data_IF_151555004505
#
_entry.id   IF_151555004505
#
_cell.length_a   1.000
_cell.length_b   1.000
_cell.length_c   1.000
_cell.angle_alpha   90.00
_cell.angle_beta   90.00
_cell.angle_gamma   90.00
#
_symmetry.space_group_name_H-M   'P 1'
#
loop_
_entity.id
_entity.type
_entity.pdbx_description
1 polymer ?
#
# COMPACT_ATOMS: atom_id res chain seq x y z
N UNK A 1 0.65 11.81 -24.88
CA UNK A 1 0.46 11.25 -25.39
C UNK A 1 -0.58 10.15 -24.81
N UNK A 2 -1.42 9.42 -25.31
CA UNK A 2 -1.71 8.93 -24.68
C UNK A 2 -1.70 7.32 -24.77
N UNK A 3 -1.59 6.72 -23.43
CA UNK A 3 -1.10 5.11 -23.61
C UNK A 3 -2.01 4.55 -22.50
N UNK A 4 -1.72 2.70 -22.53
CA UNK A 4 -2.12 1.93 -21.50
C UNK A 4 -1.10 2.10 -20.46
N UNK A 5 -1.03 2.11 -19.25
CA UNK A 5 -0.40 2.22 -18.30
C UNK A 5 -0.77 1.28 -16.79
N UNK A 6 0.31 0.06 -16.12
CA UNK A 6 -0.74 -0.36 -14.78
C UNK A 6 -0.66 0.65 -14.14
N UNK A 7 -1.33 0.84 -13.00
CA UNK A 7 -1.54 1.79 -11.43
C UNK A 7 -2.18 1.29 -10.86
N UNK A 8 -1.70 1.41 -9.04
CA UNK A 8 -1.97 0.72 -7.96
C UNK A 8 -3.17 1.72 -7.73
N UNK A 9 -4.20 0.83 -7.97
CA UNK A 9 -6.36 1.60 -7.64
C UNK A 9 -6.46 1.54 -6.82
N UNK A 10 -6.35 0.04 -5.27
CA UNK A 10 -5.96 -0.24 -4.18
C UNK A 10 -5.33 -0.76 -3.95
N UNK A 11 -4.65 -0.53 -2.68
CA UNK A 11 -3.28 -1.24 -2.21
C UNK A 11 -3.64 -2.94 -2.61
N UNK A 12 -2.74 -3.65 -2.91
CA UNK A 12 -2.46 -4.82 -3.57
C UNK A 12 -3.70 -5.08 -4.81
N UNK A 13 -3.77 -4.66 -5.36
CA UNK A 13 -4.91 -4.10 -6.40
C UNK A 13 -4.38 -3.15 -7.42
N UNK A 14 -3.65 -4.16 -8.94
CA UNK A 14 -3.25 -3.14 -9.69
C UNK A 14 -4.37 -3.08 -10.96
N UNK A 15 -4.18 -2.07 -11.77
CA UNK A 15 -5.25 -1.65 -12.54
C UNK A 15 -4.34 -1.16 -13.73
N UNK A 16 -4.75 -1.73 -15.42
CA UNK A 16 -4.59 -0.88 -16.37
C UNK A 16 -5.20 0.08 -16.73
N UNK A 17 -4.93 1.25 -16.87
CA UNK A 17 -5.92 2.46 -17.17
C UNK A 17 -5.62 3.58 -18.49
N UNK A 18 -5.70 3.92 -18.92
CA UNK A 18 -6.10 4.82 -20.23
C UNK A 18 -5.39 6.15 -19.64
N UNK A 19 -4.27 6.29 -19.55
CA UNK A 19 -3.69 7.39 -19.47
C UNK A 19 -3.40 8.58 -20.24
N UNK A 20 -4.62 9.23 -20.52
CA UNK A 20 -4.89 10.40 -21.11
C UNK A 20 -5.04 11.85 -20.86
N UNK A 21 -4.26 12.76 -20.81
CA UNK A 21 -4.84 14.40 -20.65
C UNK A 21 -5.91 14.67 -21.12
N UNK A 22 -6.82 13.91 -22.00
CA UNK A 22 -8.37 14.60 -22.42
C UNK A 22 -9.02 13.83 -21.81
N UNK A 23 -9.21 12.48 -21.06
CA UNK A 23 -9.53 11.78 -20.81
C UNK A 23 -9.76 11.50 -18.80
N UNK A 24 -8.48 11.93 -18.32
CA UNK A 24 -8.45 12.06 -17.20
C UNK A 24 -8.24 13.36 -16.60
N UNK A 25 -9.84 13.48 -15.66
CA UNK A 25 -10.16 14.74 -14.95
C UNK A 25 -9.02 15.72 -14.36
N UNK A 26 -8.89 14.84 -13.52
CA UNK A 26 -7.12 15.28 -13.06
C UNK A 26 -6.29 14.76 -12.63
N UNK A 27 -5.43 14.80 -13.62
CA UNK A 27 -3.53 14.02 -13.61
C UNK A 27 -3.15 14.40 -12.64
N UNK A 28 -3.31 15.85 -11.78
CA UNK A 28 -2.71 16.22 -10.61
C UNK A 28 -1.07 16.09 -11.46
N UNK A 29 0.20 15.92 -10.82
CA UNK A 29 1.58 15.96 -11.29
C UNK A 29 1.79 14.39 -11.10
N UNK A 30 0.85 13.54 -11.09
CA UNK A 30 0.98 12.57 -12.02
C UNK A 30 2.05 12.00 -13.29
N UNK A 31 1.73 12.75 -14.04
CA UNK A 31 2.72 12.41 -15.34
C UNK A 31 4.06 12.97 -14.64
N UNK A 32 4.20 13.88 -13.69
CA UNK A 32 5.44 14.46 -13.46
C UNK A 32 6.06 13.44 -12.36
N UNK A 33 5.71 12.86 -11.46
CA UNK A 33 5.83 11.95 -10.50
C UNK A 33 6.40 10.89 -11.51
N UNK A 34 5.30 9.90 -12.51
CA UNK A 34 5.97 8.88 -13.38
C UNK A 34 5.38 8.98 -14.65
N UNK A 35 6.51 9.60 -14.77
CA UNK A 35 6.25 9.57 -16.38
C UNK A 35 6.91 8.51 -17.45
N UNK A 36 6.44 8.42 -18.91
CA UNK A 36 6.76 7.28 -19.32
C UNK A 36 8.13 6.84 -19.51
N UNK A 37 8.61 5.37 -19.03
CA UNK A 37 9.68 4.61 -19.31
C UNK A 37 10.57 5.27 -18.19
N UNK A 38 10.06 5.53 -17.10
CA UNK A 38 11.30 6.02 -15.78
C UNK A 38 10.72 5.72 -14.96
N UNK A 39 11.24 4.43 -14.12
CA UNK A 39 11.39 3.98 -12.48
C UNK A 39 11.10 5.35 -11.95
N UNK A 40 9.93 5.45 -11.16
CA UNK A 40 9.98 5.89 -9.63
C UNK A 40 9.53 5.29 -8.42
N UNK A 41 9.45 6.00 -7.14
CA UNK A 41 8.72 5.86 -5.97
C UNK A 41 8.49 6.78 -5.22
N UNK A 42 7.01 6.67 -4.70
CA UNK A 42 6.28 7.88 -4.16
C UNK A 42 6.19 7.18 -2.74
N UNK A 43 6.20 7.60 -1.85
CA UNK A 43 5.35 7.83 -0.66
C UNK A 43 4.05 8.41 -0.30
N UNK A 44 2.84 7.57 -0.32
CA UNK A 44 1.71 7.98 -0.50
C UNK A 44 0.97 7.68 0.98
N UNK A 45 0.00 8.33 1.07
CA UNK A 45 -0.80 8.81 2.21
C UNK A 45 -2.05 9.51 2.46
N UNK A 46 -3.28 9.19 3.31
CA UNK A 46 -4.39 9.89 2.95
C UNK A 46 -4.09 11.54 3.09
N UNK A 47 -4.95 12.51 2.08
CA UNK A 47 -5.42 14.10 2.10
C UNK A 47 -5.47 14.14 3.47
N UNK A 48 -5.45 15.50 3.38
CA UNK A 48 -5.73 16.31 4.64
C UNK A 48 -7.82 16.05 4.85
N UNK A 49 -8.23 15.83 5.72
CA UNK A 49 -9.28 16.08 5.94
C UNK A 49 -10.27 14.49 5.80
N UNK A 50 -9.17 13.34 5.18
CA UNK A 50 -9.20 12.02 4.72
C UNK A 50 -10.32 11.38 6.38
N UNK A 51 -11.48 10.59 6.30
CA UNK A 51 -12.04 9.72 7.31
C UNK A 51 -11.56 8.80 8.04
N UNK A 52 -10.65 7.86 6.66
CA UNK A 52 -10.00 6.59 6.85
C UNK A 52 -9.08 6.99 7.77
N UNK A 53 -8.59 6.02 8.59
CA UNK A 53 -7.23 5.89 9.02
C UNK A 53 -5.91 6.15 8.51
N UNK A 54 -5.07 6.74 9.09
CA UNK A 54 -3.98 7.71 8.94
C UNK A 54 -2.91 6.74 8.58
N UNK A 55 -1.99 5.69 7.52
CA UNK A 55 -1.47 4.63 6.86
C UNK A 55 -0.56 5.14 5.42
N UNK A 56 0.72 5.20 5.65
CA UNK A 56 1.49 5.58 4.54
C UNK A 56 1.52 4.08 3.59
N UNK A 57 1.80 4.82 2.34
CA UNK A 57 2.35 3.15 1.40
C UNK A 57 3.20 3.73 0.39
N UNK A 58 4.50 2.70 -0.17
CA UNK A 58 5.35 2.91 -0.74
C UNK A 58 4.96 2.84 -1.94
N UNK A 59 4.83 2.71 -3.33
CA UNK A 59 4.53 2.67 -4.62
C UNK A 59 5.65 3.15 -5.67
N UNK A 60 5.94 1.86 -6.98
CA UNK A 60 6.80 2.53 -7.64
C UNK A 60 5.63 2.77 -8.48
N UNK A 61 4.28 2.43 -8.66
CA UNK A 61 3.58 2.75 -9.72
C UNK A 61 2.19 4.10 -9.26
N UNK A 62 1.82 5.17 -10.82
CA UNK A 62 1.32 5.87 -9.75
C UNK A 62 0.00 5.32 -8.95
N UNK A 63 -0.62 5.82 -8.18
CA UNK A 63 -1.39 5.87 -7.17
C UNK A 63 -2.98 6.31 -8.10
N UNK A 64 -3.98 5.82 -7.87
CA UNK A 64 -5.57 6.26 -8.17
C UNK A 64 -6.22 7.39 -6.78
N UNK A 65 -6.43 8.19 -7.15
CA UNK A 65 -6.78 9.25 -5.92
C UNK A 65 -7.32 8.54 -4.76
N UNK A 66 -8.06 7.88 -4.97
CA UNK A 66 -9.01 6.71 -3.72
C UNK A 66 -8.54 5.44 -3.52
N UNK A 67 -6.97 5.80 -3.59
CA UNK A 67 -6.14 4.48 -3.41
C UNK A 67 -6.69 3.45 -1.50
N UNK A 68 -6.78 4.58 -0.63
CA UNK A 68 -6.92 3.45 0.29
C UNK A 68 -8.08 4.48 0.76
N UNK A 69 -9.30 4.77 -0.01
CA UNK A 69 -10.47 5.08 0.89
C UNK A 69 -11.53 4.40 -0.67
N UNK A 70 -12.80 4.64 -0.41
CA UNK A 70 -13.71 4.94 -1.42
C UNK A 70 -14.50 6.05 -1.58
N UNK A 71 -13.76 7.26 -1.04
CA UNK A 71 -14.09 8.67 -1.08
C UNK A 71 -12.90 9.49 -0.79
N UNK A 72 -11.97 9.17 0.01
CA UNK A 72 -11.58 10.00 0.31
C UNK A 72 -10.11 10.04 -0.72
N UNK A 73 -9.18 11.39 -0.79
CA UNK A 73 -8.53 11.31 -0.98
C UNK A 73 -7.00 10.72 -0.84
N UNK A 74 -5.76 10.53 -1.74
CA UNK A 74 -4.72 10.34 -1.38
C UNK A 74 -3.47 11.00 -1.98
N UNK A 75 -2.40 11.43 -1.25
CA UNK A 75 -1.31 12.48 -1.83
C UNK A 75 0.04 11.22 -2.18
N UNK A 76 0.62 11.89 -3.12
CA UNK A 76 1.97 10.92 -3.12
C UNK A 76 3.21 12.30 -3.37
N UNK A 77 4.33 11.90 -2.32
CA UNK A 77 5.77 12.73 -2.19
C UNK A 77 6.46 11.49 -2.85
N UNK A 78 7.29 11.95 -4.33
CA UNK A 78 8.13 11.00 -5.11
C UNK A 78 9.34 11.65 -4.36
N UNK A 79 9.86 9.90 -4.92
CA UNK A 79 11.56 10.49 -4.75
C UNK A 79 12.63 11.23 -5.76
N UNK A 80 11.76 11.27 -7.50
CA UNK A 80 12.33 12.27 -8.20
C UNK A 80 11.16 12.84 -8.66
N UNK A 81 11.60 14.06 -9.10
CA UNK A 81 10.56 14.95 -9.87
C UNK A 81 10.99 15.00 -11.21
N UNK A 82 10.06 14.55 -12.32
CA UNK A 82 10.22 14.88 -14.17
C UNK A 82 9.34 16.05 -14.43
N UNK A 83 10.11 17.51 -14.07
CA UNK A 83 9.63 18.52 -14.87
C UNK A 83 10.14 18.25 -16.77
N UNK A 84 9.48 17.33 -17.47
CA UNK A 84 10.10 16.89 -18.96
C UNK A 84 10.26 15.58 -18.47
N UNK A 85 11.20 15.54 -19.46
CA UNK A 85 12.15 13.77 -19.47
C UNK A 85 13.35 14.13 -18.55
N UNK A 86 13.90 15.29 -17.63
CA UNK A 86 14.80 15.40 -16.91
C UNK A 86 14.72 15.26 -15.61
N UNK A 87 15.64 14.65 -14.20
CA UNK A 87 14.94 13.63 -13.36
C UNK A 87 15.62 15.00 -12.11
N UNK A 88 14.57 15.48 -11.59
CA UNK A 88 15.30 15.95 -10.20
C UNK A 88 15.13 15.72 -8.79
N UNK A 89 16.03 15.42 -8.04
CA UNK A 89 15.86 14.72 -6.72
C UNK A 89 14.73 16.11 -5.31
N UNK A 90 13.54 15.24 -5.50
CA UNK A 90 12.54 15.49 -4.41
C UNK A 90 13.19 15.82 -3.27
N UNK A 91 13.72 15.08 -2.36
CA UNK A 91 15.34 15.03 -1.15
C UNK A 91 16.10 16.60 -1.67
N UNK A 92 15.41 17.94 -1.59
CA UNK A 92 16.47 18.74 -1.31
C UNK A 92 17.77 19.03 -0.56
N UNK A 93 18.80 19.54 -1.35
CA UNK A 93 19.86 19.64 -0.65
C UNK A 93 20.02 20.35 0.94
N UNK A 94 18.62 20.94 1.04
CA UNK A 94 18.29 21.57 2.25
C UNK A 94 18.55 20.73 3.46
N UNK A 95 17.38 19.59 2.72
CA UNK A 95 17.05 18.98 3.72
C UNK A 95 18.08 17.63 3.84
N UNK A 96 19.17 17.42 2.69
CA UNK A 96 20.43 16.33 2.97
C UNK A 96 21.11 17.21 3.72
N UNK A 97 21.12 18.55 4.03
CA UNK A 97 22.06 19.34 4.80
C UNK A 97 21.61 19.24 6.51
N UNK A 98 20.30 19.41 6.73
CA UNK A 98 19.61 19.29 7.92
C UNK A 98 19.94 17.84 8.93
N UNK A 99 19.85 16.86 7.67
CA UNK A 99 20.13 15.48 8.15
C UNK A 99 21.20 15.37 8.54
N UNK A 100 22.37 15.72 7.52
CA UNK A 100 23.91 15.45 7.70
C UNK A 100 24.24 16.69 8.88
N UNK A 101 23.97 17.32 9.45
CA UNK A 101 24.37 18.23 10.32
C UNK A 101 23.78 17.58 11.70
N UNK A 102 22.39 16.82 11.80
CA UNK A 102 22.10 15.97 12.71
C UNK A 102 22.69 15.29 13.20
N UNK A 103 22.82 14.24 11.68
CA UNK A 103 23.44 12.67 12.31
C UNK A 103 25.04 12.64 11.45
N UNK A 104 25.39 13.47 11.17
CA UNK A 104 26.87 13.64 10.56
C UNK A 104 26.58 12.93 9.27
N UNK A 105 27.55 13.14 8.30
CA UNK A 105 28.06 13.00 7.10
C UNK A 105 27.61 11.25 6.41
N UNK A 106 28.00 10.25 7.19
CA UNK A 106 28.40 8.92 6.96
C UNK A 106 27.23 8.26 7.18
N UNK A 107 26.51 8.29 6.10
CA UNK A 107 25.40 7.01 5.89
C UNK A 107 23.92 7.71 5.48
N UNK A 108 24.02 9.27 5.33
CA UNK A 108 23.21 9.83 5.07
C UNK A 108 23.22 10.60 3.73
N UNK A 109 22.39 9.58 3.14
CA UNK A 109 21.95 10.28 1.57
C UNK A 109 20.60 10.51 1.60
N UNK A 110 20.47 10.48 0.19
CA UNK A 110 18.73 11.38 0.38
C UNK A 110 18.26 10.12 -0.16
N UNK A 111 18.38 8.86 -0.02
CA UNK A 111 17.82 7.75 -0.39
C UNK A 111 17.56 6.87 1.13
N UNK A 112 18.20 7.25 1.99
CA UNK A 112 18.56 6.97 2.91
C UNK A 112 18.13 7.74 3.77
N UNK A 113 17.55 9.38 3.55
CA UNK A 113 16.46 9.82 3.95
C UNK A 113 14.93 9.83 3.72
N UNK A 114 14.93 9.31 2.27
CA UNK A 114 13.38 9.24 1.71
C UNK A 114 12.78 7.62 2.45
N UNK A 115 14.04 6.77 2.64
CA UNK A 115 13.51 5.66 3.77
C UNK A 115 13.44 5.68 4.94
N UNK A 116 14.03 7.16 5.64
CA UNK A 116 13.92 7.36 7.39
C UNK A 116 12.66 8.12 7.04
N UNK A 117 12.02 9.02 6.44
CA UNK A 117 10.92 9.18 6.32
C UNK A 117 10.00 8.35 6.23
N UNK A 118 9.69 7.29 5.51
CA UNK A 118 8.94 6.45 5.80
C UNK A 118 8.78 5.40 6.75
N UNK A 119 9.59 5.28 7.36
CA UNK A 119 9.94 4.90 8.64
C UNK A 119 9.13 5.28 9.54
N UNK A 120 9.26 6.86 9.69
CA UNK A 120 8.38 7.97 10.89
C UNK A 120 7.71 7.98 10.42
N UNK A 121 6.89 7.84 9.19
CA UNK A 121 5.54 7.55 8.96
C UNK A 121 4.89 6.37 9.55
N UNK A 122 5.77 5.01 9.71
CA UNK A 122 4.84 3.56 9.52
C UNK A 122 4.72 3.65 11.47
N UNK A 123 5.64 4.67 11.77
CA UNK A 123 5.86 4.22 13.17
C UNK A 123 3.99 4.82 14.20
N UNK A 124 3.84 3.65 15.09
CA UNK A 124 2.42 3.63 15.51
C UNK A 124 2.65 4.82 16.33
N UNK A 125 3.84 4.59 17.60
CA UNK A 125 3.95 6.18 18.30
C UNK A 125 3.60 7.76 17.81
N UNK A 126 4.41 7.60 17.00
CA UNK A 126 4.37 8.59 15.66
C UNK A 126 2.75 9.15 15.60
N UNK A 127 2.20 8.08 14.83
CA UNK A 127 0.89 8.11 14.15
C UNK A 127 -0.17 8.37 15.55
N UNK A 128 -0.11 7.40 16.70
CA UNK A 128 -0.72 7.89 17.50
C UNK A 128 -0.54 9.23 18.57
N UNK A 129 0.37 9.62 18.56
CA UNK A 129 0.70 10.91 19.12
C UNK A 129 0.18 12.01 18.56
N UNK A 130 0.82 12.03 16.72
CA UNK A 130 0.16 13.15 15.83
C UNK A 130 -1.22 12.77 15.35
N UNK A 131 -1.71 12.44 15.54
CA UNK A 131 -3.35 11.76 14.73
C UNK A 131 -4.19 12.82 14.23
N UNK A 132 -4.18 13.89 14.97
CA UNK A 132 -5.00 15.09 14.95
C UNK A 132 -4.38 15.85 13.75
N UNK A 133 -2.83 15.89 13.61
CA UNK A 133 -2.01 17.02 12.73
C UNK A 133 -1.78 16.54 11.62
N UNK A 134 -2.18 15.05 11.62
CA UNK A 134 -1.73 14.18 10.25
C UNK A 134 -3.08 13.79 9.78
N UNK A 135 -4.28 14.35 10.02
CA UNK A 135 -5.65 14.72 9.64
C UNK A 135 -5.83 15.87 9.21
N UNK A 136 -5.18 16.85 9.18
CA UNK A 136 -5.37 18.27 9.12
C UNK A 136 -3.88 19.17 8.31
N UNK A 137 -2.98 18.15 8.55
CA UNK A 137 -1.82 19.11 7.71
C UNK A 137 -0.68 18.08 7.52
N UNK A 138 -0.02 18.61 6.35
CA UNK A 138 1.07 17.81 6.14
C UNK A 138 2.26 17.09 6.92
N UNK A 139 2.47 15.79 6.97
CA UNK A 139 3.29 15.08 8.27
C UNK A 139 4.73 15.96 8.28
N UNK A 140 4.92 15.96 9.70
CA UNK A 140 6.25 16.35 9.58
C UNK A 140 6.97 15.44 10.48
N UNK A 141 8.48 15.32 9.92
CA UNK A 141 9.30 14.48 10.32
C UNK A 141 10.53 14.87 11.12
N UNK A 142 10.28 14.16 12.53
CA UNK A 142 11.00 14.60 14.00
C UNK A 142 12.77 13.83 13.57
N UNK A 143 13.56 14.00 14.07
CA UNK A 143 14.37 13.20 14.17
C UNK A 143 14.44 12.54 14.95
N UNK A 144 15.06 11.35 15.02
CA UNK A 144 14.94 10.11 15.72
C UNK A 144 16.70 9.86 16.29
N UNK A 145 16.68 8.90 16.93
CA UNK A 145 18.11 9.12 17.95
C UNK A 145 18.78 7.88 16.99
N UNK A 146 18.52 7.36 16.10
CA UNK A 146 19.26 5.61 15.33
C UNK A 146 19.08 6.12 13.86
N UNK A 147 18.99 7.05 13.09
CA UNK A 147 19.17 7.26 11.83
C UNK A 147 19.58 6.22 11.20
N UNK A 148 20.47 5.32 11.44
CA UNK A 148 20.64 4.25 10.19
C UNK A 148 19.70 3.02 10.53
N UNK A 149 19.36 2.48 11.54
CA UNK A 149 17.87 1.48 11.87
C UNK A 149 17.10 2.25 11.17
N UNK A 150 16.68 3.32 11.75
CA UNK A 150 15.13 3.86 11.06
C UNK A 150 15.42 4.14 9.77
N UNK A 151 16.24 4.61 8.47
CA UNK A 151 16.51 4.42 7.54
C UNK A 151 16.71 2.72 7.16
N UNK A 152 16.68 1.88 7.78
CA UNK A 152 16.77 0.47 7.36
C UNK A 152 15.62 -0.29 7.83
N UNK A 153 14.60 0.50 8.52
CA UNK A 153 13.39 -0.40 8.83
C UNK A 153 12.44 0.10 7.56
N UNK A 154 12.73 2.05 7.27
CA UNK A 154 11.95 2.24 5.70
C UNK A 154 12.61 1.39 4.94
N UNK A 155 13.61 1.30 4.24
CA UNK A 155 14.06 0.58 3.52
C UNK A 155 13.66 -0.92 3.29
N UNK A 156 13.34 -1.71 4.46
CA UNK A 156 12.65 -2.83 4.48
C UNK A 156 10.78 -2.77 4.11
N UNK A 157 10.59 -1.58 4.96
CA UNK A 157 9.03 -1.70 4.39
C UNK A 157 9.01 -0.98 3.03
N UNK A 158 9.76 -0.44 2.74
CA UNK A 158 9.50 -0.07 0.78
C UNK A 158 9.45 -1.44 0.04
N UNK A 159 10.63 -1.94 0.42
CA UNK A 159 11.03 -3.20 -0.34
C UNK A 159 9.65 -4.15 -0.21
N UNK A 160 9.28 -4.54 1.07
CA UNK A 160 7.74 -5.32 1.23
C UNK A 160 6.94 -4.82 0.52
N UNK A 161 6.18 -3.58 0.56
CA UNK A 161 5.26 -2.96 0.55
C UNK A 161 5.00 -2.17 -1.52
N UNK A 162 6.56 -2.20 -2.22
CA UNK A 162 6.55 -2.58 -3.59
C UNK A 162 6.89 -3.56 -4.27
N UNK A 163 7.34 -4.20 -3.54
CA UNK A 163 7.93 -5.47 -4.24
C UNK A 163 6.88 -7.15 -3.67
N UNK A 164 5.37 -6.55 -2.93
CA UNK A 164 4.66 -7.22 -2.24
C UNK A 164 4.14 -8.68 -3.59
N UNK A 165 4.07 -8.94 -4.36
CA UNK A 165 3.83 -9.71 -5.26
C UNK A 165 5.44 -10.20 -5.44
N UNK A 166 6.37 -10.28 -5.19
CA UNK A 166 7.70 -11.20 -5.79
C UNK A 166 8.74 -11.79 -3.79
N UNK A 167 7.90 -11.16 -3.06
CA UNK A 167 7.61 -11.82 -1.47
C UNK A 167 7.96 -13.36 -1.78
N UNK A 168 8.30 -14.08 -0.46
CA UNK A 168 8.19 -15.53 -0.54
C UNK A 168 6.83 -15.69 0.51
N UNK A 169 5.34 -16.52 0.15
CA UNK A 169 4.01 -16.20 0.21
C UNK A 169 4.59 -16.62 1.91
N UNK A 170 3.58 -16.27 3.02
CA UNK A 170 3.55 -17.47 4.12
C UNK A 170 2.55 -18.43 3.57
N UNK A 171 3.27 -19.43 4.77
CA UNK A 171 2.76 -20.51 4.77
C UNK A 171 1.29 -20.84 5.16
N UNK A 172 0.52 -20.66 4.97
CA UNK A 172 -1.31 -20.89 4.53
C UNK A 172 -1.76 -22.12 4.33
N UNK A 173 -2.58 -22.61 5.34
CA UNK A 173 -2.61 -23.89 5.24
C UNK A 173 -4.35 -23.82 4.07
N UNK A 174 -4.45 -24.70 2.58
CA UNK A 174 -5.67 -24.90 2.04
C UNK A 174 -6.35 -25.92 2.65
N UNK A 175 -7.36 -25.69 2.49
CA UNK A 175 -8.33 -26.78 2.72
C UNK A 175 -9.84 -26.51 1.99
N UNK A 176 -10.09 -27.64 0.88
CA UNK A 176 -11.02 -28.38 -0.11
C UNK A 176 -11.41 -28.80 0.52
N UNK A 177 -12.95 -28.44 0.32
CA UNK A 177 -14.28 -29.35 0.54
C UNK A 177 -15.57 -29.36 -0.35
N UNK A 178 -15.53 -29.83 -1.67
CA UNK A 178 -15.90 -29.79 -2.71
C UNK A 178 -17.22 -29.87 -2.23
N UNK A 179 -18.60 -29.93 -2.75
CA UNK A 179 -19.82 -29.97 -2.59
C UNK A 179 -20.16 -31.20 -3.75
N UNK A 180 -20.44 -32.56 -3.04
CA UNK A 180 -20.45 -33.62 -4.35
C UNK A 180 -21.80 -33.63 -5.12
N UNK A 181 -22.59 -32.91 -5.15
CA UNK A 181 -23.78 -32.60 -6.06
C UNK A 181 -23.58 -31.08 -6.45
N UNK A 182 -22.28 -30.93 -6.31
CA UNK A 182 -22.50 -29.74 -7.23
C UNK A 182 -22.09 -30.11 -8.99
N UNK A 183 -22.65 -29.40 -9.83
CA UNK A 183 -23.28 -29.47 -11.34
C UNK A 183 -21.81 -29.36 -12.19
N UNK A 184 -21.73 -30.02 -12.70
CA UNK A 184 -20.30 -30.14 -13.26
C UNK A 184 -20.27 -28.99 -14.37
N UNK A 185 -19.08 -28.53 -14.50
CA UNK A 185 -18.72 -27.22 -15.13
C UNK A 185 -19.30 -26.17 -14.13
N UNK A 186 -20.15 -25.95 -13.24
CA UNK A 186 -20.10 -24.99 -12.25
C UNK A 186 -19.34 -24.68 -11.24
N UNK A 187 -18.90 -23.28 -11.09
CA UNK A 187 -18.11 -22.97 -9.87
C UNK A 187 -18.43 -22.82 -8.36
N UNK A 188 -17.81 -22.87 -7.54
CA UNK A 188 -18.59 -22.57 -6.05
C UNK A 188 -18.17 -21.24 -5.98
N UNK A 189 -19.37 -20.85 -5.52
CA UNK A 189 -19.76 -18.97 -5.12
C UNK A 189 -18.72 -18.63 -4.29
N UNK A 190 -18.54 -17.31 -4.92
CA UNK A 190 -17.65 -16.74 -4.15
C UNK A 190 -18.29 -16.30 -2.60
N UNK A 191 -16.92 -16.28 -1.40
CA UNK A 191 -17.87 -15.77 -0.29
C UNK A 191 -17.02 -14.51 0.09
N UNK A 192 -14.92 -14.74 -0.29
CA UNK A 192 -14.56 -13.79 -0.30
C UNK A 192 -14.36 -13.06 1.36
N UNK A 193 -14.53 -13.78 2.39
CA UNK A 193 -14.70 -13.31 3.94
C UNK A 193 -13.48 -13.49 4.76
N UNK A 194 -12.66 -12.84 5.69
CA UNK A 194 -12.28 -13.24 6.68
C UNK A 194 -12.67 -13.54 7.96
N UNK A 195 -12.15 -14.21 8.45
CA UNK A 195 -12.24 -14.11 9.99
C UNK A 195 -11.01 -14.32 10.80
N UNK A 196 -10.88 -12.66 11.51
CA UNK A 196 -9.19 -12.89 12.28
C UNK A 196 -9.16 -13.18 13.53
N UNK A 197 -10.53 -13.60 13.93
CA UNK A 197 -10.36 -14.84 15.21
C UNK A 197 -10.31 -16.17 15.54
N UNK A 198 -10.27 -16.77 13.71
CA UNK A 198 -10.28 -17.87 13.54
C UNK A 198 -8.90 -18.04 12.64
N UNK A 199 -7.76 -17.13 12.92
CA UNK A 199 -6.91 -17.39 11.44
C UNK A 199 -7.39 -17.37 10.06
N UNK A 200 -8.30 -17.59 9.72
CA UNK A 200 -8.26 -18.09 8.65
C UNK A 200 -9.33 -17.14 7.47
N UNK A 201 -9.60 -17.29 6.48
CA UNK A 201 -10.27 -16.85 4.88
C UNK A 201 -11.16 -17.70 4.73
N UNK A 202 -12.84 -17.60 4.14
CA UNK A 202 -13.04 -18.28 3.33
C UNK A 202 -13.07 -17.56 2.19
N UNK A 203 -12.92 -18.42 1.12
CA UNK A 203 -11.95 -17.98 -0.24
C UNK A 203 -14.27 -18.16 -1.14
N UNK A 204 -14.18 -19.67 -1.10
CA UNK A 204 -15.74 -19.93 -1.45
C UNK A 204 -16.43 -20.95 -0.62
N UNK A 205 -17.38 -21.24 -1.51
CA UNK A 205 -18.23 -22.52 -1.02
C UNK A 205 -17.62 -23.55 -0.59
N UNK A 206 -16.50 -23.91 -0.83
CA UNK A 206 -15.61 -25.01 -1.17
C UNK A 206 -14.35 -24.61 -0.65
N UNK A 207 -14.21 -23.67 -0.96
CA UNK A 207 -12.47 -23.62 -0.27
C UNK A 207 -12.41 -22.08 0.60
N UNK A 208 -11.25 -22.97 1.61
CA UNK A 208 -11.00 -22.05 3.02
C UNK A 208 -9.29 -22.11 3.28
N UNK A 209 -8.74 -20.80 3.49
CA UNK A 209 -7.05 -20.89 3.76
C UNK A 209 -7.15 -20.65 5.19
N UNK A 210 -6.61 -21.44 5.58
CA UNK A 210 -6.00 -20.96 7.48
C UNK A 210 -4.54 -20.56 8.25
N UNK A 211 -4.52 -20.80 8.89
CA UNK A 211 -3.48 -21.12 9.07
C UNK A 211 -2.59 -19.61 9.55
N UNK A 212 -3.05 -18.58 9.14
CA UNK A 212 -2.75 -17.05 8.95
C UNK A 212 -2.91 -16.69 10.27
N UNK A 213 -1.73 -15.78 10.68
CA UNK A 213 -1.49 -14.90 12.38
C UNK A 213 -2.68 -14.12 12.24
N UNK A 214 -2.65 -14.20 13.55
CA UNK A 214 -3.95 -12.97 13.98
C UNK A 214 -3.23 -11.38 13.90
N UNK A 215 -2.12 -11.21 14.29
CA UNK A 215 -1.72 -9.84 13.95
C UNK A 215 -1.11 -9.35 12.33
N UNK A 216 -1.74 -10.67 11.79
CA UNK A 216 -1.60 -10.36 10.15
C UNK A 216 -2.56 -8.91 10.02
N UNK A 217 -3.68 -9.14 10.38
CA UNK A 217 -5.04 -8.10 10.43
C UNK A 217 -4.63 -6.84 10.89
N UNK A 218 -3.34 -6.39 11.58
CA UNK A 218 -2.95 -5.36 11.99
C UNK A 218 -2.45 -4.63 11.35
N UNK A 219 -2.14 -4.99 10.34
CA UNK A 219 -1.42 -4.32 9.71
C UNK A 219 -2.34 -3.71 8.26
N UNK A 220 -3.24 -2.23 8.34
CA UNK A 220 -4.45 -1.67 7.93
C UNK A 220 -3.68 -0.69 7.16
N UNK A 221 -4.79 -0.04 6.13
CA UNK A 221 -4.39 0.76 5.04
C UNK A 221 -5.47 1.39 5.27
N UNK A 222 -5.83 2.57 5.60
CA UNK A 222 -7.37 3.06 5.59
C UNK A 222 -7.84 2.17 6.72
N UNK A 223 -9.74 1.87 5.95
CA UNK A 223 -10.63 1.25 6.68
C UNK A 223 -10.86 -0.25 6.98
N UNK A 224 -9.34 -0.57 6.12
CA UNK A 224 -9.06 -2.59 6.33
C UNK A 224 -8.07 -2.90 6.16
N UNK A 225 -7.77 -3.98 6.46
CA UNK A 225 -6.73 -5.03 6.37
C UNK A 225 -5.64 -5.30 5.46
N UNK A 226 -4.69 -5.58 5.01
CA UNK A 226 -3.88 -5.79 4.18
C UNK A 226 -4.88 -6.79 3.51
N UNK A 227 -5.70 -7.61 4.01
CA UNK A 227 -5.95 -8.94 3.65
C UNK A 227 -7.18 -8.59 3.22
N UNK A 228 -8.26 -8.05 3.81
CA UNK A 228 -9.32 -7.28 3.31
C UNK A 228 -9.59 -6.62 1.89
N UNK A 229 -8.27 -5.99 1.53
CA UNK A 229 -8.27 -5.35 0.50
C UNK A 229 -8.34 -6.39 -0.55
N UNK A 230 -7.20 -7.11 -0.53
CA UNK A 230 -7.41 -8.09 -1.61
C UNK A 230 -7.95 -8.59 -1.73
N UNK A 231 -9.23 -9.53 -0.65
CA UNK A 231 -10.74 -10.18 -0.94
C UNK A 231 -11.60 -8.79 -1.09
N UNK A 232 -11.44 -8.11 -0.66
CA UNK A 232 -12.45 -6.60 -1.41
C UNK A 232 -12.62 -6.44 -2.91
N UNK A 233 -11.14 -6.48 -3.47
CA UNK A 233 -10.85 -6.00 -5.07
C UNK A 233 -10.77 -7.46 -5.91
N UNK A 234 -11.49 -8.59 -5.32
CA UNK A 234 -11.55 -9.97 -6.13
C UNK A 234 -13.12 -9.63 -6.35
N UNK A 235 -13.39 -8.70 -5.23
CA UNK A 235 -15.29 -9.26 -5.59
C UNK A 235 -15.90 -9.17 -7.20
N UNK A 236 -16.78 -9.76 -7.42
CA UNK A 236 -17.49 -9.42 -8.22
C UNK A 236 -18.26 -8.86 -8.57
N UNK A 237 -17.90 -7.58 -9.48
CA UNK A 237 -19.35 -6.11 -8.95
C UNK A 237 -19.96 -5.91 -10.69
N UNK A 238 -21.20 -6.28 -10.41
CA UNK A 238 -21.91 -5.72 -11.98
C UNK A 238 -21.81 -3.66 -11.87
N UNK A 239 -21.44 -3.61 -12.86
CA UNK A 239 -21.87 -2.19 -13.55
C UNK A 239 -23.03 -1.68 -13.25
N UNK A 240 -23.09 -0.37 -12.99
CA UNK A 240 -24.22 0.06 -13.08
C UNK A 240 -24.68 0.65 -14.09
N UNK A 241 -24.08 1.04 -14.89
CA UNK A 241 -24.41 2.06 -16.27
C UNK A 241 -24.52 0.28 -16.96
N UNK A 242 -25.91 0.22 -18.16
CA UNK A 242 -26.29 -1.12 -19.02
C UNK A 242 -25.32 -1.00 -19.91
N UNK A 243 -24.48 -0.21 -20.79
CA UNK A 243 -23.99 -0.43 -21.72
C UNK A 243 -22.46 -1.02 -21.25
N UNK A 244 -22.12 -0.57 -20.12
CA UNK A 244 -20.43 -0.81 -19.43
C UNK A 244 -21.11 -2.28 -19.56
N UNK A 245 -22.56 -2.45 -18.46
CA UNK A 245 -22.35 -3.68 -18.13
C UNK A 245 -22.20 -5.32 -19.30
N UNK A 246 -23.31 -4.78 -20.13
CA UNK A 246 -23.23 -5.63 -20.97
C UNK A 246 -22.14 -5.79 -21.93
N UNK A 247 -21.20 -5.18 -22.23
CA UNK A 247 -19.78 -4.79 -23.05
C UNK A 247 -19.04 -5.29 -22.24
N UNK A 248 -18.57 -5.00 -20.86
CA UNK A 248 -17.04 -5.06 -20.40
C UNK A 248 -17.61 -5.85 -19.02
N UNK A 249 -18.60 -6.35 -18.57
CA UNK A 249 -18.53 -7.11 -17.01
C UNK A 249 -18.44 -8.37 -17.22
N UNK A 250 -16.75 -8.88 -17.64
CA UNK A 250 -15.93 -9.90 -17.86
C UNK A 250 -15.39 -10.23 -16.94
N UNK A 251 -15.49 -9.72 -15.50
CA UNK A 251 -14.95 -10.70 -14.62
C UNK A 251 -15.70 -11.67 -14.12
N UNK A 252 -15.03 -12.92 -13.85
CA UNK A 252 -15.43 -14.06 -13.17
C UNK A 252 -14.42 -14.08 -11.99
N UNK A 253 -14.46 -14.31 -10.63
CA UNK A 253 -14.12 -14.37 -9.65
C UNK A 253 -13.36 -16.21 -9.66
N UNK A 254 -13.71 -17.14 -10.42
CA UNK A 254 -13.30 -18.61 -11.02
C UNK A 254 -12.03 -18.43 -11.53
N UNK A 255 -12.19 -17.21 -12.33
CA UNK A 255 -11.19 -17.13 -13.16
C UNK A 255 -9.46 -16.76 -13.10
N UNK A 256 -9.73 -16.17 -11.59
CA UNK A 256 -8.38 -15.23 -10.77
C UNK A 256 -8.61 -15.95 -9.51
N UNK A 257 -9.30 -16.54 -8.94
CA UNK A 257 -9.29 -17.41 -7.54
C UNK A 257 -7.55 -18.26 -7.05
N UNK A 258 -7.20 -19.29 -8.20
CA UNK A 258 -5.68 -19.10 -7.68
C UNK A 258 -4.77 -18.26 -7.71
N UNK A 259 -4.79 -17.44 -8.59
CA UNK A 259 -3.89 -15.91 -8.51
C UNK A 259 -4.04 -15.59 -6.99
N UNK A 260 -5.75 -15.28 -7.10
CA UNK A 260 -6.31 -14.30 -5.84
C UNK A 260 -5.36 -14.98 -4.60
N UNK A 261 -5.60 -16.38 -4.48
CA UNK A 261 -4.93 -17.42 -3.34
C UNK A 261 -3.31 -16.83 -3.12
N UNK A 262 -2.93 -17.01 -3.68
CA UNK A 262 -1.21 -16.80 -4.19
C UNK A 262 -0.86 -15.24 -3.71
N UNK A 263 -1.47 -14.69 -4.25
CA UNK A 263 -1.33 -13.15 -3.64
C UNK A 263 -1.80 -13.13 -2.17
N UNK A 264 -2.63 -13.46 -1.88
CA UNK A 264 -3.30 -13.22 -0.31
C UNK A 264 -2.18 -13.82 0.21
N UNK A 265 -1.38 -15.29 0.05
CA UNK A 265 -0.53 -15.64 0.74
C UNK A 265 0.70 -14.83 1.27
N UNK A 266 1.22 -14.21 0.06
CA UNK A 266 2.44 -12.59 -0.20
C UNK A 266 1.55 -11.44 0.74
N UNK A 267 0.59 -11.40 0.29
CA UNK A 267 0.16 -9.98 1.36
C UNK A 267 -0.34 -10.36 3.29
N UNK A 268 -0.13 -11.60 3.51
CA UNK A 268 -0.18 -11.98 4.56
C UNK A 268 1.24 -11.96 5.40
N UNK A 269 2.37 -12.53 4.35
CA UNK A 269 4.04 -12.67 4.68
C UNK A 269 3.83 -11.38 4.84
N UNK A 270 4.07 -10.23 3.95
CA UNK A 270 4.14 -8.38 3.58
C UNK A 270 3.45 -8.03 5.15
N UNK A 271 2.31 -8.68 5.58
CA UNK A 271 1.12 -7.89 6.99
C UNK A 271 2.05 -8.20 8.34
N UNK A 272 2.62 -9.38 8.25
CA UNK A 272 3.23 -10.05 9.34
C UNK A 272 4.71 -9.50 9.72
N UNK A 273 5.41 -9.55 8.74
CA UNK A 273 6.71 -8.64 8.50
C UNK A 273 6.92 -7.13 9.09
N UNK A 274 5.46 -6.32 8.32
CA UNK A 274 5.51 -4.93 8.18
C UNK A 274 5.18 -5.00 9.76
N UNK A 275 3.80 -5.75 10.73
CA UNK A 275 3.68 -5.90 11.84
C UNK A 275 5.43 -6.00 13.23
N UNK A 276 5.91 -6.90 12.75
CA UNK A 276 7.08 -7.09 13.68
C UNK A 276 8.12 -5.82 13.54
N UNK A 277 8.46 -5.15 12.25
CA UNK A 277 9.23 -3.94 12.17
C UNK A 277 8.05 -2.88 12.81
N UNK A 278 6.85 -2.76 12.77
CA UNK A 278 6.18 -1.53 13.72
C UNK A 278 6.38 -1.80 15.13
N UNK A 279 6.06 -3.61 15.74
CA UNK A 279 6.58 -3.19 17.16
C UNK A 279 7.52 -3.32 17.57
N UNK A 280 8.92 -3.13 16.64
CA UNK A 280 10.37 -2.82 16.79
C UNK A 280 10.42 -1.51 16.89
N UNK A 281 9.62 -0.63 16.56
CA UNK A 281 10.02 0.90 16.31
C UNK A 281 8.82 0.88 17.45
N UNK A 282 7.92 0.40 18.07
CA UNK A 282 6.90 1.11 19.34
C UNK A 282 7.77 0.86 20.44
N UNK A 283 8.91 -0.51 20.25
CA UNK A 283 10.38 -0.75 21.46
C UNK A 283 11.52 0.43 21.15
N UNK A 284 11.63 1.36 20.62
CA UNK A 284 12.52 1.63 20.25
C UNK A 284 13.12 3.18 21.13
N UNK A 285 13.80 3.75 21.24
CA UNK A 285 14.22 4.60 21.77
C UNK A 285 13.74 5.82 21.68
N UNK A 286 13.23 7.21 21.61
CA UNK A 286 12.56 8.01 21.39
C UNK A 286 13.49 10.03 21.85
N UNK A 287 13.22 10.68 21.06
CA UNK A 287 13.50 11.98 21.16
C UNK A 287 13.02 12.31 22.61
N UNK A 288 13.79 12.61 23.56
CA UNK A 288 13.37 13.19 24.27
C UNK A 288 12.32 14.37 23.85
N UNK A 289 10.95 14.68 24.40
CA UNK A 289 9.92 15.70 24.39
C UNK A 289 10.56 16.85 23.78
N UNK A 290 10.40 17.51 22.40
CA UNK A 290 10.66 18.95 22.27
C UNK A 290 10.04 19.39 21.07
N UNK A 291 9.80 20.96 20.67
CA UNK A 291 8.15 21.45 20.44
C UNK A 291 8.58 20.78 18.83
N UNK A 292 7.58 20.79 18.16
CA UNK A 292 7.30 21.39 16.73
C UNK A 292 8.35 22.43 15.99
N UNK A 293 9.15 22.22 15.16
CA UNK A 293 9.41 23.22 14.17
C UNK A 293 9.28 22.95 13.13
#
# INVERSE_FOLDING_TARGET
>A
MAEFSTVNYRPFAERRIYRSALLIDEPASNFQFFPKRQANRAITFPDTSSRADWTPFASDLPIDFHFGSTSDGHKAVPRMVFPGDEATDNVTDWGLNKFTAEYGKKGVTKDAIFAYCYAVLHDPVYREKYALNLKREFPRIPFYPDFAQWAAWGEALMALHIGYEEVAPWPVERIDTPDPKRAEGSHPKPVLKSHPDKGLVVVDADTQITGIPREAWNYRLGNRSAIDWVLDQHKEKTPRDATIREKFNTYRFADYKESMIELLAKVVRVSVDTVAITEAMRASERPQSEAAA
#
